data_IF_569782045130
#
_entry.id   IF_569782045130
#
_cell.length_a   1.000
_cell.length_b   1.000
_cell.length_c   1.000
_cell.angle_alpha   90.00
_cell.angle_beta   90.00
_cell.angle_gamma   90.00
#
_symmetry.space_group_name_H-M   'P 1'
#
loop_
_entity.id
_entity.type
_entity.pdbx_description
1 polymer ?
#
# COMPACT_ATOMS: atom_id res chain seq x y z
N UNK A 1 -13.88 -9.58 12.83
CA UNK A 1 -13.61 -10.62 13.99
C UNK A 1 -12.90 -9.75 14.87
N UNK A 2 -11.42 -9.55 14.65
CA UNK A 2 -10.53 -8.74 15.50
C UNK A 2 -11.41 -7.86 16.40
N UNK A 3 -12.20 -6.88 16.05
CA UNK A 3 -12.48 -5.59 16.55
C UNK A 3 -13.67 -5.77 18.03
N UNK A 4 -14.76 -7.11 17.22
CA UNK A 4 -14.95 -7.82 18.25
C UNK A 4 -14.66 -8.62 19.29
N UNK A 5 -13.55 -9.44 18.91
CA UNK A 5 -12.82 -9.86 19.98
C UNK A 5 -11.66 -9.06 21.26
N UNK A 6 -11.14 -7.64 20.66
CA UNK A 6 -10.34 -6.94 20.85
C UNK A 6 -11.65 -5.60 21.27
N UNK A 7 -12.95 -5.77 21.90
CA UNK A 7 -13.70 -4.76 22.16
C UNK A 7 -13.20 -3.32 21.81
N UNK A 8 -12.95 -3.20 20.63
CA UNK A 8 -12.14 -1.65 20.23
C UNK A 8 -13.52 -0.55 19.84
N UNK A 9 -14.07 -0.49 21.02
CA UNK A 9 -15.11 0.91 20.73
C UNK A 9 -15.22 0.99 22.21
N UNK A 10 -16.73 2.00 22.22
CA UNK A 10 -17.34 2.10 21.20
C UNK A 10 -16.92 3.58 20.33
N UNK A 11 -16.12 4.01 20.69
CA UNK A 11 -15.62 5.41 19.84
C UNK A 11 -14.88 4.86 18.24
N UNK A 12 -15.66 5.53 17.85
CA UNK A 12 -14.67 5.59 16.21
C UNK A 12 -13.31 5.72 16.09
N UNK A 13 -12.97 6.98 16.94
CA UNK A 13 -11.42 7.62 17.15
C UNK A 13 -10.61 6.22 17.54
N UNK A 14 -11.01 5.48 18.78
CA UNK A 14 -10.42 4.19 19.32
C UNK A 14 -10.29 3.12 18.11
N UNK A 15 -11.43 2.93 17.56
CA UNK A 15 -11.51 1.80 16.22
C UNK A 15 -10.25 2.41 15.63
N UNK A 16 -10.33 3.12 14.70
CA UNK A 16 -9.35 4.21 13.48
C UNK A 16 -7.85 3.54 14.19
N UNK A 17 -7.90 4.13 15.41
CA UNK A 17 -6.20 4.33 15.76
C UNK A 17 -5.80 2.70 16.64
N UNK A 18 -6.51 1.91 16.86
CA UNK A 18 -6.39 0.30 16.55
C UNK A 18 -6.15 -0.49 15.24
N UNK A 19 -6.80 -0.14 14.53
CA UNK A 19 -6.81 -0.36 12.80
C UNK A 19 -5.52 -0.15 12.64
N UNK A 20 -4.82 0.99 12.72
CA UNK A 20 -4.03 1.91 12.39
C UNK A 20 -2.60 1.06 13.00
N UNK A 21 -2.56 0.83 14.24
CA UNK A 21 -1.61 0.36 14.85
C UNK A 21 -1.14 -1.26 14.93
N UNK A 22 -2.40 -2.13 14.04
CA UNK A 22 -2.58 -2.89 13.53
C UNK A 22 -2.44 -3.41 12.37
N UNK A 23 -1.78 -2.36 11.27
CA UNK A 23 -2.13 -2.08 9.89
C UNK A 23 -3.06 -3.05 9.54
N UNK A 24 -4.58 -2.97 9.66
CA UNK A 24 -5.37 -3.37 8.88
C UNK A 24 -5.37 -2.27 7.56
N UNK A 25 -5.68 -2.93 6.49
CA UNK A 25 -6.53 -2.53 5.17
C UNK A 25 -8.16 -1.92 6.21
N UNK A 26 -8.42 -0.91 5.77
CA UNK A 26 -9.91 0.17 6.15
C UNK A 26 -9.72 0.85 4.97
N UNK A 27 -11.32 1.43 5.15
CA UNK A 27 -11.77 2.91 4.41
C UNK A 27 -12.88 3.27 5.36
N UNK A 28 -12.90 4.74 5.50
CA UNK A 28 -13.79 5.58 6.10
C UNK A 28 -14.33 6.19 4.65
N UNK A 29 -14.80 5.70 4.27
CA UNK A 29 -16.10 6.11 2.90
C UNK A 29 -16.78 7.40 3.32
N UNK A 30 -17.36 8.28 2.59
CA UNK A 30 -17.88 9.11 2.40
C UNK A 30 -18.99 9.56 1.48
N UNK A 31 -20.16 9.47 2.07
CA UNK A 31 -21.45 9.86 0.64
C UNK A 31 -20.75 11.25 0.26
N UNK A 32 -20.75 11.87 -1.16
CA UNK A 32 -20.66 13.02 -1.72
C UNK A 32 -21.19 12.42 -3.67
N UNK A 33 -21.83 13.41 -3.84
CA UNK A 33 -22.28 13.62 -4.97
C UNK A 33 -21.60 14.86 -5.48
N UNK A 34 -20.42 13.75 -6.70
CA UNK A 34 -19.70 14.97 -7.23
C UNK A 34 -20.39 16.18 -8.28
N UNK A 35 -20.19 17.61 -8.32
CA UNK A 35 -21.00 18.49 -9.05
C UNK A 35 -20.73 18.06 -10.51
N UNK A 36 -21.77 18.07 -11.20
CA UNK A 36 -21.88 17.43 -12.97
C UNK A 36 -20.38 18.22 -13.53
N UNK A 37 -19.17 17.67 -13.91
CA UNK A 37 -18.02 18.34 -14.05
C UNK A 37 -17.11 17.50 -13.51
N UNK A 38 -16.66 16.60 -13.73
CA UNK A 38 -15.29 15.83 -13.87
C UNK A 38 -14.43 15.50 -14.52
N UNK A 39 -13.58 16.78 -14.12
CA UNK A 39 -12.05 16.68 -14.91
C UNK A 39 -11.17 15.59 -13.86
N UNK A 40 -10.54 14.95 -15.16
CA UNK A 40 -9.12 14.12 -14.45
C UNK A 40 -8.50 15.10 -14.93
N UNK A 41 -7.73 15.15 -13.37
CA UNK A 41 -6.53 15.67 -13.45
C UNK A 41 -5.19 15.10 -14.32
N UNK A 42 -4.55 16.27 -15.03
CA UNK A 42 -3.22 15.20 -15.75
C UNK A 42 -2.20 14.45 -15.01
N UNK A 43 -2.15 13.04 -15.26
CA UNK A 43 -1.54 12.02 -14.74
C UNK A 43 -0.45 12.84 -14.48
N UNK A 44 0.35 12.60 -13.47
CA UNK A 44 2.03 13.16 -13.71
C UNK A 44 2.93 11.86 -14.02
N UNK A 45 3.25 12.66 -14.67
CA UNK A 45 4.42 10.83 -15.21
C UNK A 45 5.32 10.51 -14.16
N UNK A 46 5.15 8.98 -13.80
CA UNK A 46 5.88 8.49 -13.36
C UNK A 46 6.59 8.98 -11.85
N UNK A 47 6.16 8.61 -10.79
CA UNK A 47 6.50 9.02 -9.19
C UNK A 47 7.89 7.58 -8.72
N UNK A 48 8.43 7.11 -10.12
CA UNK A 48 9.37 6.15 -9.63
C UNK A 48 10.66 6.87 -9.66
N UNK A 49 11.50 5.55 -8.59
CA UNK A 49 13.17 6.66 -8.16
C UNK A 49 13.84 6.90 -9.32
N UNK A 50 13.67 6.65 -10.78
CA UNK A 50 14.15 6.90 -12.12
C UNK A 50 14.66 5.71 -12.84
N UNK A 51 14.88 5.75 -13.84
CA UNK A 51 15.70 4.96 -14.53
C UNK A 51 17.41 4.57 -14.52
N UNK A 52 18.15 3.36 -14.03
CA UNK A 52 18.99 3.56 -13.91
C UNK A 52 19.88 2.15 -14.77
N UNK A 53 21.10 2.42 -15.14
CA UNK A 53 22.18 1.36 -15.82
C UNK A 53 21.84 -0.24 -15.58
N UNK A 54 22.09 -0.93 -16.28
CA UNK A 54 22.47 -2.06 -15.73
C UNK A 54 23.50 -2.60 -14.70
N UNK A 55 23.02 -3.60 -14.29
CA UNK A 55 24.03 -3.72 -12.76
C UNK A 55 24.16 -2.85 -12.36
N UNK A 56 23.26 -1.60 -11.92
CA UNK A 56 22.87 -0.83 -10.75
C UNK A 56 22.41 -1.88 -9.40
N UNK A 57 23.33 -1.55 -8.28
CA UNK A 57 23.02 -2.32 -7.15
C UNK A 57 23.56 -0.84 -5.92
N UNK A 58 22.06 -0.52 -5.52
CA UNK A 58 22.02 0.43 -4.85
C UNK A 58 22.78 0.56 -3.48
N UNK A 59 23.07 1.29 -2.81
CA UNK A 59 23.89 1.16 -1.74
C UNK A 59 22.81 2.09 -0.14
N UNK A 60 23.97 2.48 0.77
CA UNK A 60 22.71 3.54 1.90
C UNK A 60 22.65 4.53 1.47
N UNK A 61 23.22 4.76 0.59
CA UNK A 61 23.15 6.64 0.11
C UNK A 61 21.76 6.48 -0.65
N UNK A 62 21.69 6.07 -1.68
CA UNK A 62 20.28 5.17 -2.67
C UNK A 62 19.30 5.36 -1.17
N UNK A 63 19.29 4.43 -0.41
CA UNK A 63 18.06 4.18 0.47
C UNK A 63 18.01 5.60 1.26
N UNK A 64 18.61 6.18 1.55
CA UNK A 64 18.54 7.65 2.70
C UNK A 64 17.71 8.80 1.58
N UNK A 65 18.26 8.41 0.31
CA UNK A 65 17.70 9.17 -0.83
C UNK A 65 16.23 8.73 -0.75
N UNK A 66 15.67 7.71 -1.17
CA UNK A 66 14.60 7.23 -1.32
C UNK A 66 14.23 7.53 -0.01
N UNK A 67 14.09 7.41 1.44
CA UNK A 67 13.57 7.40 2.68
C UNK A 67 12.87 8.94 2.49
N UNK A 68 13.95 9.92 2.27
CA UNK A 68 13.86 11.29 2.48
C UNK A 68 12.74 11.35 1.51
N UNK A 69 12.70 11.13 0.45
CA UNK A 69 11.52 11.30 -0.60
C UNK A 69 10.05 11.03 -0.51
N UNK A 70 10.11 9.44 0.03
CA UNK A 70 8.96 8.76 0.55
C UNK A 70 8.77 9.56 1.82
N UNK A 71 9.17 10.14 2.52
CA UNK A 71 8.48 10.94 3.82
C UNK A 71 7.74 12.01 3.34
N UNK A 72 8.83 12.77 2.51
CA UNK A 72 8.09 13.87 1.74
C UNK A 72 6.64 14.28 1.23
N UNK A 73 6.48 12.61 0.20
CA UNK A 73 5.74 12.07 -0.14
C UNK A 73 4.21 11.88 0.97
N UNK A 74 4.66 11.12 1.79
CA UNK A 74 3.66 10.49 2.78
C UNK A 74 3.20 11.46 4.33
N UNK A 75 4.13 12.70 3.74
CA UNK A 75 3.41 14.07 4.70
C UNK A 75 2.74 14.89 4.26
N UNK A 76 2.38 14.70 2.68
CA UNK A 76 1.52 15.10 2.47
C UNK A 76 -0.07 15.04 2.84
N UNK A 77 -1.18 15.19 1.76
CA UNK A 77 -2.62 14.73 2.58
C UNK A 77 -2.78 13.06 1.80
N UNK A 78 -1.82 12.77 0.86
CA UNK A 78 -1.92 11.31 0.38
C UNK A 78 -1.13 10.42 1.23
N UNK A 79 -0.77 10.76 2.39
CA UNK A 79 -0.02 10.04 3.39
C UNK A 79 -1.02 9.15 3.70
N UNK A 80 -2.67 10.04 4.10
CA UNK A 80 -3.80 8.80 4.82
C UNK A 80 -4.05 7.94 3.87
N UNK A 81 -3.95 7.64 2.46
CA UNK A 81 -4.15 6.56 1.59
C UNK A 81 -3.17 5.45 1.66
N UNK A 82 -1.69 5.66 2.02
CA UNK A 82 -0.95 4.66 2.54
C UNK A 82 -1.46 4.45 3.49
N UNK A 83 -1.66 4.86 4.66
CA UNK A 83 -2.28 4.37 6.07
C UNK A 83 -3.67 3.44 5.61
N UNK A 84 -4.40 3.83 4.46
CA UNK A 84 -5.51 2.93 4.48
C UNK A 84 -5.49 1.58 3.43
N UNK A 85 -3.80 1.59 2.93
CA UNK A 85 -3.79 -0.10 2.49
C UNK A 85 -3.45 -0.79 3.14
N UNK A 86 -3.16 -0.52 4.38
CA UNK A 86 -2.65 -1.36 5.21
C UNK A 86 -1.50 -2.45 5.33
N UNK A 87 -1.09 -3.40 5.55
CA UNK A 87 0.14 -4.38 5.15
C UNK A 87 1.48 -3.48 5.09
N UNK A 88 2.25 -3.73 4.07
CA UNK A 88 3.46 -3.03 3.98
C UNK A 88 3.22 -1.89 3.48
N UNK A 89 2.47 -1.07 2.62
CA UNK A 89 2.51 0.33 3.01
C UNK A 89 1.92 1.02 3.98
N UNK A 90 0.73 0.52 4.63
CA UNK A 90 0.89 1.28 6.18
C UNK A 90 2.27 0.83 6.89
N UNK A 91 2.91 -0.08 6.85
CA UNK A 91 4.17 -0.09 8.02
C UNK A 91 4.69 1.14 7.62
N UNK A 92 5.45 0.86 6.48
CA UNK A 92 6.11 2.10 5.79
C UNK A 92 5.47 3.50 6.20
N UNK A 93 4.80 4.11 6.21
CA UNK A 93 4.07 5.50 5.85
C UNK A 93 3.50 5.06 7.99
N UNK A 94 3.34 4.45 8.85
CA UNK A 94 2.77 4.21 9.65
C UNK A 94 4.06 5.37 11.15
N UNK A 95 5.06 5.78 10.92
CA UNK A 95 6.04 6.63 11.67
C UNK A 95 6.09 8.02 10.93
N UNK A 96 5.40 7.98 9.69
CA UNK A 96 5.57 9.27 9.22
C UNK A 96 4.38 9.89 8.97
N UNK A 97 3.15 9.62 8.64
CA UNK A 97 2.04 10.02 8.62
C UNK A 97 1.56 10.74 9.89
N UNK A 98 0.88 11.29 9.91
CA UNK A 98 0.32 12.06 11.17
C UNK A 98 -1.38 11.09 11.38
N UNK A 99 -1.78 10.79 12.60
CA UNK A 99 -2.69 9.72 12.59
C UNK A 99 -4.45 10.50 12.35
N UNK A 100 -4.13 11.87 13.01
CA UNK A 100 -5.17 12.70 13.00
C UNK A 100 -5.58 13.42 11.62
N UNK A 101 -4.66 13.03 10.45
CA UNK A 101 -5.38 13.28 9.01
C UNK A 101 -5.94 11.88 8.46
N UNK A 102 -5.46 11.25 9.45
CA UNK A 102 -6.64 9.82 8.96
C UNK A 102 -7.53 9.43 9.83
N UNK A 103 -8.38 10.58 11.02
CA UNK A 103 -9.16 10.75 11.48
C UNK A 103 -10.37 11.66 10.77
N UNK A 104 -9.68 12.45 10.02
CA UNK A 104 -10.46 13.65 9.20
C UNK A 104 -11.13 13.09 8.33
N UNK A 105 -10.94 11.68 8.08
CA UNK A 105 -12.29 11.33 6.53
C UNK A 105 -11.28 11.49 5.06
N UNK A 106 -11.77 11.56 4.23
CA UNK A 106 -11.23 11.53 2.86
C UNK A 106 -11.31 13.23 2.50
N UNK A 107 -10.12 13.17 1.70
CA UNK A 107 -9.43 14.53 0.97
C UNK A 107 -10.44 14.56 0.39
N UNK A 108 -10.66 16.52 -0.02
CA UNK A 108 -11.43 16.90 -0.87
C UNK A 108 -11.15 16.73 -2.12
N UNK A 109 -10.05 16.16 -3.01
CA UNK A 109 -9.85 15.83 -3.64
C UNK A 109 -10.69 14.56 -4.50
N UNK A 110 -10.44 12.94 -2.97
CA UNK A 110 -10.74 12.23 -3.35
C UNK A 110 -12.46 12.53 -3.07
N UNK A 111 -13.06 13.47 -2.52
CA UNK A 111 -14.76 13.51 -2.89
C UNK A 111 -14.81 13.50 -4.08
N UNK A 112 -14.10 14.64 -4.92
CA UNK A 112 -14.47 14.60 -6.15
C UNK A 112 -14.21 13.95 -7.25
N UNK A 113 -13.52 12.37 -6.77
CA UNK A 113 -13.01 11.42 -7.77
C UNK A 113 -11.98 11.31 -8.34
N UNK A 114 -10.82 12.10 -7.24
CA UNK A 114 -9.20 12.40 -8.10
C UNK A 114 -8.53 11.20 -7.19
N UNK A 115 -7.67 10.30 -7.81
CA UNK A 115 -6.83 9.35 -6.81
C UNK A 115 -8.04 9.04 -5.40
N UNK A 116 -8.97 8.21 -6.14
CA UNK A 116 -9.99 7.95 -4.67
C UNK A 116 -10.71 6.79 -5.41
N UNK A 117 -11.02 5.73 -4.33
CA UNK A 117 -12.34 4.81 -4.09
C UNK A 117 -13.15 5.13 -4.72
N UNK A 118 -13.85 4.74 -5.26
CA UNK A 118 -15.68 5.06 -5.56
C UNK A 118 -16.38 3.40 -5.76
N UNK A 119 -17.63 3.40 -4.28
CA UNK A 119 -18.12 2.56 -3.92
C UNK A 119 -19.45 2.69 -4.40
N UNK A 120 -20.21 2.40 -5.43
CA UNK A 120 -21.53 2.70 -5.62
C UNK A 120 -22.40 1.84 -5.07
N UNK A 121 -23.34 2.00 -4.39
CA UNK A 121 -24.44 1.31 -3.90
C UNK A 121 -25.79 2.09 -4.83
N UNK A 122 -26.21 0.55 -5.22
CA UNK A 122 -27.03 0.81 -6.13
C UNK A 122 -28.46 0.94 -5.63
N UNK A 123 -28.50 0.85 -4.46
CA UNK A 123 -30.19 1.27 -3.56
C UNK A 123 -30.12 1.84 -2.93
N UNK A 124 -28.92 2.90 -2.71
CA UNK A 124 -29.16 3.95 -2.11
C UNK A 124 -29.02 5.11 -3.05
N UNK A 125 -28.98 4.41 -4.17
CA UNK A 125 -28.25 5.51 -5.54
C UNK A 125 -27.13 6.29 -5.32
N UNK A 126 -26.53 5.70 -4.37
CA UNK A 126 -25.08 6.71 -3.89
C UNK A 126 -24.15 6.12 -4.29
N UNK A 127 -22.90 7.34 -3.99
CA UNK A 127 -21.47 6.84 -4.53
C UNK A 127 -21.01 7.14 -2.95
N UNK A 128 -20.21 6.37 -2.66
CA UNK A 128 -19.07 6.54 -1.29
C UNK A 128 -17.93 6.75 -1.51
N UNK A 129 -17.13 7.76 -1.39
CA UNK A 129 -15.43 8.11 -2.02
C UNK A 129 -14.55 7.72 -0.87
N UNK A 130 -13.56 7.52 -1.01
CA UNK A 130 -11.95 7.37 -0.28
C UNK A 130 -10.94 7.91 -0.83
N UNK A 131 -9.84 8.11 -0.25
CA UNK A 131 -8.63 8.07 -1.00
C UNK A 131 -7.68 6.97 -1.54
N UNK A 132 -7.39 6.79 -2.38
CA UNK A 132 -6.53 5.68 -2.85
C UNK A 132 -5.38 5.78 -3.19
N UNK A 133 -4.45 5.27 -3.37
CA UNK A 133 -3.10 5.11 -3.65
C UNK A 133 -2.92 4.55 -5.62
N UNK A 134 -2.11 5.57 -6.25
CA UNK A 134 -2.03 5.15 -7.72
C UNK A 134 -0.97 4.19 -7.61
N UNK A 135 -0.62 3.66 -8.71
CA UNK A 135 0.41 3.15 -8.90
C UNK A 135 2.05 3.33 -8.83
N UNK A 136 1.53 4.78 -9.33
CA UNK A 136 3.25 5.40 -9.62
C UNK A 136 3.72 5.76 -7.94
N UNK A 137 2.13 6.28 -7.02
CA UNK A 137 2.45 6.22 -5.79
C UNK A 137 2.71 5.24 -4.79
N UNK A 138 2.13 4.21 -4.87
CA UNK A 138 2.74 2.55 -4.56
C UNK A 138 4.18 2.51 -5.05
N UNK A 139 4.64 2.75 -6.13
CA UNK A 139 5.73 2.83 -6.58
C UNK A 139 7.08 3.72 -5.74
N UNK A 140 6.36 4.66 -5.65
CA UNK A 140 7.59 5.77 -4.98
C UNK A 140 7.45 5.00 -3.08
N UNK A 141 6.36 4.69 -2.69
CA UNK A 141 6.49 4.13 -1.45
C UNK A 141 7.21 3.14 -1.43
N UNK A 142 7.53 1.96 -2.07
CA UNK A 142 8.11 0.78 -2.39
C UNK A 142 9.45 1.05 -2.52
N UNK A 143 10.23 2.25 -3.08
CA UNK A 143 11.15 2.59 -3.43
C UNK A 143 11.47 1.67 -4.53
N UNK A 144 10.63 1.81 -5.78
CA UNK A 144 10.75 1.39 -7.45
C UNK A 144 12.04 2.16 -8.62
N UNK A 145 12.61 1.19 -8.49
CA UNK A 145 13.66 1.71 -9.48
C UNK A 145 13.10 0.61 -10.87
N UNK A 146 13.45 1.63 -12.01
CA UNK A 146 13.25 0.71 -13.64
C UNK A 146 14.80 0.84 -14.15
N UNK A 147 15.26 -0.42 -13.95
CA UNK A 147 16.82 -0.99 -14.38
C UNK A 147 16.95 -1.25 -15.86
N UNK A 148 17.87 -0.68 -16.53
CA UNK A 148 18.26 -1.29 -17.90
C UNK A 148 18.06 -2.83 -17.19
N UNK A 149 17.88 -4.09 -18.43
CA UNK A 149 18.22 -5.07 -18.37
C UNK A 149 19.25 -5.47 -19.60
N UNK A 150 20.20 -4.57 -20.32
CA UNK A 150 21.13 -4.50 -20.90
C UNK A 150 20.38 -5.12 -22.53
N UNK A 151 19.28 -5.48 -22.18
CA UNK A 151 18.50 -6.18 -23.90
C UNK A 151 17.67 -4.75 -24.40
N UNK A 152 18.39 -5.00 -25.76
CA UNK A 152 17.43 -3.94 -26.44
C UNK A 152 16.11 -4.39 -27.57
N UNK A 153 15.11 -4.08 -27.24
CA UNK A 153 14.28 -4.52 -28.23
C UNK A 153 14.39 -4.86 -29.65
N UNK A 154 13.65 -4.90 -30.53
CA UNK A 154 13.29 -5.10 -31.71
C UNK A 154 13.60 -3.38 -32.85
N UNK A 155 12.62 -2.93 -31.86
CA UNK A 155 12.33 -1.19 -32.41
C UNK A 155 13.67 -0.66 -31.83
N UNK A 156 14.64 -1.07 -31.09
CA UNK A 156 15.96 -0.31 -30.93
C UNK A 156 15.92 0.46 -29.09
N UNK A 157 14.54 -0.41 -28.34
CA UNK A 157 14.40 0.98 -27.40
C UNK A 157 15.22 -0.39 -26.31
N UNK A 158 15.68 0.28 -25.25
CA UNK A 158 16.05 -0.70 -24.02
C UNK A 158 14.48 -0.87 -23.47
N UNK A 159 14.97 -2.82 -22.97
CA UNK A 159 14.26 -2.81 -22.24
C UNK A 159 14.79 -3.20 -20.30
N UNK A 160 13.83 -2.68 -19.45
CA UNK A 160 13.90 -2.29 -18.45
C UNK A 160 13.19 -3.48 -17.45
N UNK A 161 13.51 -3.68 -16.48
CA UNK A 161 12.80 -4.44 -15.51
C UNK A 161 12.77 -3.55 -14.01
N UNK A 162 11.53 -3.54 -13.58
CA UNK A 162 11.26 -2.38 -12.23
C UNK A 162 11.81 -3.89 -10.64
N UNK A 163 12.24 -2.68 -10.37
CA UNK A 163 13.31 -3.31 -8.79
C UNK A 163 12.71 -2.75 -7.68
N UNK A 164 12.37 -3.00 -6.38
CA UNK A 164 12.25 -2.34 -5.18
C UNK A 164 12.47 -2.49 -4.09
N UNK A 165 13.20 -1.63 -3.08
CA UNK A 165 13.45 -1.77 -1.70
C UNK A 165 11.88 -2.61 -0.65
N UNK A 166 11.19 -2.62 -1.31
CA UNK A 166 10.06 -3.32 -0.18
C UNK A 166 8.99 -3.57 -1.23
N UNK A 167 8.24 -5.26 -0.79
CA UNK A 167 7.51 -5.49 -1.73
C UNK A 167 6.35 -5.15 -1.94
N UNK A 168 5.95 -4.49 -3.16
CA UNK A 168 4.78 -4.14 -3.67
C UNK A 168 3.37 -4.76 -3.10
N UNK A 169 2.22 -3.80 -2.56
CA UNK A 169 0.99 -5.10 -2.58
C UNK A 169 0.49 -6.01 -3.03
N UNK A 170 1.10 -6.22 -4.54
CA UNK A 170 0.24 -7.45 -5.07
C UNK A 170 1.39 -8.42 -4.51
N UNK A 171 2.79 -7.99 -4.30
CA UNK A 171 3.85 -9.26 -4.15
C UNK A 171 3.31 -9.44 -2.64
N UNK A 172 2.92 -8.61 -1.74
CA UNK A 172 2.71 -8.90 -0.37
C UNK A 172 1.03 -9.38 0.00
N UNK A 173 0.52 -9.23 -0.84
CA UNK A 173 -1.13 -9.96 -0.85
C UNK A 173 -0.92 -11.81 -0.71
N UNK A 174 -0.23 -12.10 -1.56
CA UNK A 174 -0.10 -13.83 -1.64
C UNK A 174 1.46 -13.89 -0.74
N UNK A 175 1.99 -13.08 0.36
CA UNK A 175 3.25 -13.39 0.90
C UNK A 175 2.58 -14.41 2.32
N UNK A 176 3.04 -15.55 2.16
CA UNK A 176 3.02 -16.59 3.60
C UNK A 176 3.05 -15.72 4.98
N UNK A 177 3.27 -13.69 5.09
CA UNK A 177 3.30 -13.35 6.23
C UNK A 177 1.79 -12.41 6.53
N UNK A 178 0.60 -12.29 5.26
CA UNK A 178 -0.52 -11.60 5.17
C UNK A 178 -1.10 -12.31 5.98
N UNK A 179 -1.88 -11.95 6.89
CA UNK A 179 -2.96 -12.65 7.36
C UNK A 179 -3.96 -12.11 7.65
N UNK A 180 -4.03 -10.78 7.16
CA UNK A 180 -5.21 -9.43 7.45
C UNK A 180 -4.85 -8.25 8.23
N UNK A 181 -3.46 -8.43 8.75
CA UNK A 181 -3.18 -7.65 9.36
C UNK A 181 -1.76 -7.61 9.48
N UNK A 182 -1.18 -6.39 10.27
CA UNK A 182 0.52 -6.66 10.02
C UNK A 182 0.90 -7.13 11.69
N UNK A 183 1.07 -8.46 11.40
CA UNK A 183 1.83 -9.78 12.43
C UNK A 183 3.07 -9.39 13.17
N UNK A 184 3.08 -9.62 14.47
CA UNK A 184 4.86 -9.45 14.92
C UNK A 184 5.45 -10.81 13.79
N UNK A 185 5.09 -11.48 13.22
CA UNK A 185 6.01 -11.91 12.38
C UNK A 185 6.04 -11.00 10.57
N UNK A 186 5.19 -10.99 10.34
CA UNK A 186 5.36 -9.57 9.37
C UNK A 186 6.72 -8.32 10.09
N UNK A 187 6.47 -7.87 11.30
CA UNK A 187 7.28 -6.75 11.75
C UNK A 187 8.83 -7.44 11.83
N UNK A 188 9.17 -8.87 12.37
CA UNK A 188 10.54 -9.38 12.50
C UNK A 188 10.87 -9.38 11.10
N UNK A 189 10.08 -9.63 10.25
CA UNK A 189 10.80 -9.92 8.78
C UNK A 189 11.13 -8.41 8.49
N UNK A 190 10.17 -7.52 8.70
CA UNK A 190 10.60 -6.01 7.97
C UNK A 190 11.72 -5.63 8.84
N UNK A 191 12.02 -5.98 10.27
CA UNK A 191 12.88 -5.35 10.65
C UNK A 191 14.37 -5.95 10.75
N UNK A 192 14.53 -7.65 10.46
CA UNK A 192 15.16 -7.71 9.83
C UNK A 192 15.37 -7.51 8.11
N UNK A 193 14.82 -7.02 7.28
CA UNK A 193 15.28 -6.61 6.21
C UNK A 193 15.40 -5.04 6.37
N UNK A 194 15.16 -4.46 7.12
CA UNK A 194 16.01 -2.40 7.52
C UNK A 194 17.02 -2.92 7.83
N UNK A 195 17.62 -3.64 8.89
CA UNK A 195 18.40 -4.13 9.56
C UNK A 195 19.29 -4.08 8.37
N UNK A 196 19.95 -5.14 7.83
CA UNK A 196 20.05 -6.11 6.83
C UNK A 196 20.66 -4.75 6.08
N UNK A 197 19.31 -3.51 5.42
CA UNK A 197 19.88 -2.69 4.64
C UNK A 197 20.60 -1.24 4.77
N UNK A 198 20.64 -1.47 6.32
CA UNK A 198 21.22 -0.24 7.31
C UNK A 198 23.04 -0.20 7.40
N UNK A 199 22.84 -1.56 7.86
CA UNK A 199 24.16 -2.06 8.80
C UNK A 199 24.84 -3.21 7.65
N UNK A 200 24.20 -3.69 6.49
CA UNK A 200 25.10 -4.38 5.50
C UNK A 200 25.09 -3.86 4.03
N UNK A 201 25.57 -2.79 3.74
CA UNK A 201 25.37 -2.10 2.99
C UNK A 201 25.90 -3.17 1.57
N UNK A 202 25.10 -3.27 0.48
CA UNK A 202 25.65 -4.26 -0.78
C UNK A 202 24.81 -5.63 -0.46
N UNK A 203 24.84 -6.18 0.90
CA UNK A 203 23.98 -7.86 1.25
C UNK A 203 22.87 -7.54 0.80
N UNK A 204 21.68 -6.36 1.03
CA UNK A 204 20.29 -6.58 0.36
C UNK A 204 20.28 -5.64 -0.94
N UNK A 205 19.85 -6.67 -1.10
CA UNK A 205 19.28 -6.06 -3.02
C UNK A 205 18.27 -5.70 -2.92
N UNK A 206 17.70 -4.76 -3.94
CA UNK A 206 16.22 -4.55 -4.54
C UNK A 206 15.83 -5.63 -5.29
N UNK A 207 14.79 -6.08 -5.18
CA UNK A 207 14.07 -7.22 -5.99
C UNK A 207 12.96 -7.07 -6.76
N UNK A 208 13.11 -7.70 -8.07
CA UNK A 208 11.40 -7.78 -8.76
C UNK A 208 10.74 -8.11 -8.41
N UNK A 209 9.44 -8.40 -8.87
CA UNK A 209 7.94 -9.00 -8.30
C UNK A 209 8.34 -10.12 -8.31
N UNK A 210 8.90 -10.73 -9.14
CA UNK A 210 9.25 -12.29 -8.98
C UNK A 210 10.04 -13.14 -7.87
N UNK A 211 11.73 -11.82 -7.75
CA UNK A 211 12.18 -12.29 -6.60
C UNK A 211 11.08 -12.30 -5.78
N UNK A 212 10.37 -11.12 -5.42
CA UNK A 212 9.67 -11.27 -4.32
C UNK A 212 8.76 -12.01 -3.82
N UNK A 213 8.49 -12.62 -4.58
CA UNK A 213 7.19 -13.83 -4.94
C UNK A 213 8.08 -14.97 -4.03
N UNK A 214 9.20 -15.34 -4.50
CA UNK A 214 10.13 -16.25 -4.24
C UNK A 214 10.68 -16.13 -2.76
N UNK A 215 11.48 -14.93 -2.47
CA UNK A 215 11.34 -14.80 -0.82
C UNK A 215 10.29 -14.48 0.61
N UNK A 216 9.20 -14.04 -0.21
CA UNK A 216 8.25 -14.14 0.83
C UNK A 216 7.01 -15.40 1.07
N UNK A 217 7.48 -16.62 0.53
CA UNK A 217 6.70 -17.96 0.46
C UNK A 217 6.22 -18.11 1.86
N UNK A 218 6.91 -17.85 2.95
CA UNK A 218 7.20 -18.28 4.45
C UNK A 218 5.77 -19.63 4.52
N UNK A 219 4.53 -19.70 5.16
CA UNK A 219 3.49 -20.08 5.63
C UNK A 219 2.39 -20.24 4.15
N UNK A 220 2.68 -21.03 3.66
CA UNK A 220 1.94 -21.60 2.09
C UNK A 220 0.60 -21.10 2.43
N UNK A 221 -0.30 -21.80 3.47
CA UNK A 221 -1.84 -21.51 3.91
C UNK A 221 -1.87 -20.01 4.33
N UNK A 222 -1.62 -19.09 4.70
CA UNK A 222 -2.00 -17.82 4.93
C UNK A 222 -2.45 -17.34 4.18
N UNK A 223 -2.08 -17.24 2.97
CA UNK A 223 -2.83 -16.45 2.10
C UNK A 223 -4.26 -17.66 1.25
N UNK A 224 -4.26 -18.02 1.66
CA UNK A 224 -5.52 -19.30 1.16
C UNK A 224 -6.20 -18.81 3.06
N UNK A 225 -5.83 -18.67 3.72
CA UNK A 225 -7.07 -18.35 4.93
C UNK A 225 -7.32 -17.07 4.94
N UNK A 226 -6.34 -15.87 4.68
CA UNK A 226 -7.15 -14.96 4.33
C UNK A 226 -8.42 -14.64 3.25
N UNK A 227 -7.93 -15.17 2.06
CA UNK A 227 -8.61 -14.91 1.05
C UNK A 227 -10.26 -15.80 2.02
N UNK A 228 -10.44 -17.24 2.43
CA UNK A 228 -11.14 -17.45 2.73
C UNK A 228 -12.26 -16.68 3.57
N UNK A 229 -11.27 -16.00 4.76
CA UNK A 229 -11.68 -15.24 5.60
C UNK A 229 -12.43 -13.93 5.19
N UNK A 230 -12.18 -13.32 4.11
CA UNK A 230 -12.14 -12.47 3.50
C UNK A 230 -13.90 -13.14 2.41
N UNK A 231 -14.21 -13.73 1.81
CA UNK A 231 -15.39 -14.44 1.39
C UNK A 231 -16.31 -14.92 2.05
N UNK A 232 -15.44 -15.25 3.56
CA UNK A 232 -16.59 -15.49 4.68
C UNK A 232 -17.14 -14.16 4.65
N UNK A 233 -16.86 -13.51 5.67
CA UNK A 233 -16.83 -12.45 5.62
C UNK A 233 -17.81 -10.94 4.79
N UNK A 234 -17.55 -11.58 3.61
CA UNK A 234 -18.50 -10.82 2.79
C UNK A 234 -19.70 -11.23 2.57
N UNK A 235 -19.92 -13.11 2.83
CA UNK A 235 -20.88 -14.10 2.83
C UNK A 235 -21.67 -13.63 3.72
N UNK A 236 -20.84 -13.25 5.32
CA UNK A 236 -21.90 -12.78 6.17
C UNK A 236 -22.56 -11.20 6.45
N UNK A 237 -21.32 -10.67 5.91
CA UNK A 237 -22.33 -9.18 5.75
C UNK A 237 -23.44 -9.33 4.93
N UNK A 238 -23.90 -9.83 3.51
CA UNK A 238 -24.63 -10.28 2.85
C UNK A 238 -26.01 -10.96 3.55
N UNK A 239 -25.59 -11.92 4.17
CA UNK A 239 -26.90 -12.25 4.73
C UNK A 239 -27.24 -11.22 6.24
N UNK A 240 -26.19 -10.17 6.53
CA UNK A 240 -27.29 -8.95 7.37
C UNK A 240 -27.66 -7.84 6.32
N UNK A 241 -27.09 -7.44 5.74
CA UNK A 241 -27.71 -6.57 4.34
C UNK A 241 -28.10 -7.18 3.80
N UNK A 242 -29.74 -7.19 4.18
CA UNK A 242 -30.61 -7.94 3.14
C UNK A 242 -30.36 -7.69 1.40
N UNK A 243 -30.39 -8.50 1.21
CA UNK A 243 -29.67 -8.64 -0.61
C UNK A 243 -31.26 -8.34 -1.14
#
# INVERSE_FOLDING_TARGET
>A
MEIARRNWGPQTADLLQNLIKGGFSFNTLSAYFPPTGYISPPQRKSVLLGRRPCGFSPGLEEYCSYEHRRDIFLRSVRGRAAILSGGIIARLAREVVNVNDVLDGPTERALHGQNALCVWDPRQKAAFWDDELTEDEIDLICGTYEIATGIVSKDGEPQYAIKSWWPRPISWKFCGLNVGYWSSDAEHWFQSRLKGILERPGSIKILSNNQWRSTLKFNKDAPRLSQKNDLLAAEYLRSFLKF
#
